data_IF_486030393882
#
_entry.id   IF_486030393882
#
_cell.length_a   1.000
_cell.length_b   1.000
_cell.length_c   1.000
_cell.angle_alpha   90.00
_cell.angle_beta   90.00
_cell.angle_gamma   90.00
#
_symmetry.space_group_name_H-M   'P 1'
#
loop_
_entity.id
_entity.type
_entity.pdbx_description
1 polymer ?
#
# COMPACT_ATOMS: atom_id res chain seq x y z
N UNK A 1 -10.48 3.02 11.15
CA UNK A 1 -9.95 4.27 10.71
C UNK A 1 -8.57 3.61 9.98
N UNK A 2 -8.55 3.83 8.90
CA UNK A 2 -7.87 3.53 7.79
C UNK A 2 -6.42 4.73 7.42
N UNK A 3 -5.31 4.12 7.13
CA UNK A 3 -4.34 5.12 6.30
C UNK A 3 -3.76 4.30 5.34
N UNK A 4 -3.55 4.86 3.90
CA UNK A 4 -3.07 4.40 3.01
C UNK A 4 -1.48 5.43 2.86
N UNK A 5 -0.77 4.45 2.93
CA UNK A 5 0.71 4.40 2.42
C UNK A 5 1.66 3.82 1.70
N UNK A 6 2.64 5.14 0.78
CA UNK A 6 3.42 4.23 -0.46
C UNK A 6 4.79 4.04 0.09
N UNK A 7 5.39 5.05 1.60
CA UNK A 7 6.14 4.66 2.09
C UNK A 7 6.25 4.58 3.46
N UNK A 8 7.15 3.77 4.26
CA UNK A 8 6.85 3.06 5.29
C UNK A 8 7.33 3.65 6.70
N UNK A 9 6.48 5.09 6.99
CA UNK A 9 6.87 5.94 8.13
C UNK A 9 7.43 5.72 9.63
N UNK A 10 7.58 3.90 9.71
CA UNK A 10 7.67 3.61 10.93
C UNK A 10 8.51 4.91 11.53
N UNK A 11 9.62 5.18 11.62
CA UNK A 11 11.01 5.89 12.12
C UNK A 11 9.76 7.46 12.63
N UNK A 12 8.63 8.08 11.69
CA UNK A 12 8.27 9.11 12.36
C UNK A 12 7.50 8.68 13.20
N UNK A 13 6.37 7.64 12.80
CA UNK A 13 5.95 7.20 14.01
C UNK A 13 6.38 7.11 15.22
N UNK A 14 7.51 6.27 15.29
CA UNK A 14 8.55 5.69 16.23
C UNK A 14 8.61 7.58 17.07
N UNK A 15 9.38 8.30 16.62
CA UNK A 15 9.69 10.09 16.79
C UNK A 15 8.22 10.55 17.44
N UNK A 16 6.89 9.92 17.01
CA UNK A 16 5.88 10.91 18.08
C UNK A 16 5.31 9.91 18.99
N UNK A 17 5.92 8.67 19.23
CA UNK A 17 5.62 7.86 20.66
C UNK A 17 4.63 7.02 20.40
N UNK A 18 4.20 7.04 19.18
CA UNK A 18 3.42 5.87 18.75
C UNK A 18 3.89 4.35 18.58
N UNK A 19 2.93 3.70 19.06
CA UNK A 19 3.01 2.23 19.43
C UNK A 19 2.74 1.05 17.71
N UNK A 20 3.89 1.08 16.89
CA UNK A 20 3.64 0.08 16.08
C UNK A 20 3.72 -1.19 16.08
N UNK A 21 2.64 -1.88 15.12
CA UNK A 21 2.66 -3.43 15.46
C UNK A 21 2.40 -4.11 14.19
N UNK A 22 2.90 -5.24 13.86
CA UNK A 22 2.89 -5.82 13.00
C UNK A 22 1.48 -6.60 12.95
N UNK A 23 0.82 -7.07 11.98
CA UNK A 23 -0.19 -8.30 12.26
C UNK A 23 0.41 -9.22 11.22
N UNK A 24 -0.54 -10.41 11.19
CA UNK A 24 -0.45 -11.65 10.51
C UNK A 24 -0.06 -11.20 8.77
N UNK A 25 -0.40 -10.14 8.27
CA UNK A 25 -0.04 -10.02 6.88
C UNK A 25 0.87 -8.80 6.56
N UNK A 26 1.59 -8.87 6.02
CA UNK A 26 2.54 -8.26 5.49
C UNK A 26 1.63 -6.80 5.14
N UNK A 27 2.82 -5.47 5.12
CA UNK A 27 2.29 -4.61 4.19
C UNK A 27 1.28 -3.97 5.49
N UNK A 28 0.42 -4.64 6.58
CA UNK A 28 -0.97 -4.34 6.92
C UNK A 28 -0.20 -4.19 8.95
N UNK A 29 -0.57 -2.97 9.45
CA UNK A 29 0.33 -2.84 10.41
C UNK A 29 -0.67 -1.82 11.30
N UNK A 30 -0.91 -1.72 12.85
CA UNK A 30 -1.52 -1.15 13.85
C UNK A 30 -0.82 0.05 14.15
N UNK A 31 -1.57 1.11 14.14
CA UNK A 31 -0.80 2.25 14.91
C UNK A 31 -1.72 2.34 16.19
N UNK A 32 -0.95 2.43 17.16
CA UNK A 32 -1.47 2.76 18.38
C UNK A 32 -1.21 3.94 19.21
N UNK A 33 -2.33 5.31 19.12
CA UNK A 33 -2.80 6.31 19.63
C UNK A 33 -3.52 6.15 21.17
N UNK A 34 -3.25 5.81 22.41
CA UNK A 34 -4.08 5.57 23.26
C UNK A 34 -4.73 4.21 22.96
N UNK A 35 -5.84 4.72 23.25
CA UNK A 35 -7.80 3.88 23.22
C UNK A 35 -7.59 3.90 21.33
N UNK A 36 -7.01 5.12 20.83
CA UNK A 36 -7.11 4.49 18.95
C UNK A 36 -6.39 3.42 18.28
N UNK A 37 -7.22 2.61 17.48
CA UNK A 37 -6.17 1.79 16.57
C UNK A 37 -6.64 2.36 15.16
N UNK A 38 -5.40 2.53 14.67
CA UNK A 38 -5.44 3.23 13.12
C UNK A 38 -4.44 2.10 12.19
N UNK A 39 -5.57 1.39 11.35
CA UNK A 39 -4.43 0.04 10.72
C UNK A 39 -4.03 0.56 9.15
N UNK A 40 -2.55 0.85 9.28
CA UNK A 40 -1.74 1.06 8.16
C UNK A 40 -1.60 0.29 6.93
N UNK A 41 -1.79 0.73 5.80
CA UNK A 41 -1.92 -0.50 4.35
C UNK A 41 -0.13 0.40 3.86
N UNK A 42 0.68 -0.52 3.85
CA UNK A 42 1.80 0.02 3.12
C UNK A 42 1.86 -0.73 1.98
N UNK A 43 1.94 0.00 0.80
CA UNK A 43 1.38 -0.64 -0.67
C UNK A 43 2.62 -1.23 -0.99
N UNK A 44 3.66 -0.84 -0.82
CA UNK A 44 4.71 -1.89 -1.50
C UNK A 44 5.36 -3.22 -0.85
N UNK A 45 4.52 -3.05 0.60
CA UNK A 45 5.23 -4.94 1.09
C UNK A 45 4.10 -5.25 0.67
N UNK A 46 3.06 -5.13 0.43
CA UNK A 46 1.63 -6.03 -0.04
C UNK A 46 1.99 -6.98 -1.06
N UNK A 47 2.03 -8.18 -1.03
CA UNK A 47 2.29 -9.21 -1.89
C UNK A 47 1.71 -9.04 -3.19
N UNK A 48 2.46 -9.38 -4.40
CA UNK A 48 1.82 -9.34 -5.59
C UNK A 48 0.73 -10.43 -6.04
N UNK A 49 -0.28 -10.33 -6.10
CA UNK A 49 -1.36 -11.28 -5.83
C UNK A 49 -2.42 -10.72 -6.62
N UNK A 50 -3.76 -11.82 -7.28
CA UNK A 50 -4.29 -10.79 -8.39
C UNK A 50 -5.58 -10.15 -7.62
N UNK A 51 -5.59 -10.98 -6.37
CA UNK A 51 -6.54 -10.28 -5.54
C UNK A 51 -6.47 -9.12 -4.93
N UNK A 52 -4.96 -8.38 -4.96
CA UNK A 52 -4.07 -7.44 -4.34
C UNK A 52 -4.23 -5.95 -5.53
N UNK A 53 -5.30 -6.32 -6.44
CA UNK A 53 -5.30 -5.59 -7.38
C UNK A 53 -4.70 -3.75 -7.22
N UNK A 54 -5.94 -3.60 -6.15
CA UNK A 54 -6.04 -2.21 -6.05
C UNK A 54 -4.42 -1.56 -5.09
N UNK A 55 -3.81 -2.71 -4.44
CA UNK A 55 -3.21 -2.37 -4.06
C UNK A 55 -1.52 -2.27 -4.35
N UNK A 56 -1.60 -2.88 -5.42
CA UNK A 56 -0.48 -3.18 -6.70
C UNK A 56 -0.93 -1.78 -7.60
N UNK A 57 -1.76 -1.39 -7.84
CA UNK A 57 -1.90 -0.17 -8.84
C UNK A 57 -1.45 1.65 -8.08
N UNK A 58 -1.64 0.88 -6.51
CA UNK A 58 -1.68 2.42 -5.58
C UNK A 58 -0.06 2.11 -5.16
N UNK A 59 0.90 1.35 -5.57
CA UNK A 59 1.77 1.00 -4.87
C UNK A 59 3.08 2.07 -5.88
N UNK A 60 4.53 2.77 -5.09
CA UNK A 60 5.23 3.40 -5.43
C UNK A 60 6.14 2.50 -6.38
N UNK A 61 5.83 1.32 -5.93
CA UNK A 61 7.14 0.36 -6.37
C UNK A 61 6.54 0.26 -8.19
N UNK A 62 7.32 0.31 -8.90
CA UNK A 62 6.91 -0.04 -10.46
C UNK A 62 6.63 -1.48 -11.16
N UNK A 63 6.91 -2.45 -10.38
CA UNK A 63 7.04 -3.68 -10.28
C UNK A 63 5.78 -4.02 -9.82
N UNK A 64 5.14 -3.52 -8.59
CA UNK A 64 3.57 -3.86 -9.09
C UNK A 64 2.79 -3.03 -9.65
N UNK A 65 3.15 -1.66 -9.96
CA UNK A 65 1.87 -1.32 -11.13
C UNK A 65 2.16 -2.19 -12.86
N UNK A 66 3.31 -2.52 -13.27
CA UNK A 66 3.38 -3.10 -13.90
C UNK A 66 2.76 -4.73 -14.01
N UNK A 67 2.76 -5.39 -12.91
CA UNK A 67 2.66 -6.60 -12.45
C UNK A 67 0.72 -6.42 -12.49
N UNK A 68 0.21 -5.34 -11.89
CA UNK A 68 -1.24 -5.33 -12.06
C UNK A 68 -1.81 -4.60 -13.74
N UNK A 69 -1.07 -4.23 -14.22
CA UNK A 69 -1.30 -3.74 -15.64
C UNK A 69 -0.92 -4.80 -16.38
N UNK A 70 -0.76 -5.71 -16.39
CA UNK A 70 -0.48 -7.29 -16.99
C UNK A 70 -1.52 -8.32 -16.50
N UNK A 71 -2.46 -7.96 -15.62
CA UNK A 71 -3.61 -8.42 -15.20
C UNK A 71 -4.82 -8.27 -15.92
N UNK A 72 -5.89 -9.44 -16.64
CA UNK A 72 -7.14 -8.70 -17.54
C UNK A 72 -8.10 -8.56 -16.73
N UNK A 73 -9.05 -7.89 -16.92
CA UNK A 73 -9.14 -6.65 -17.55
C UNK A 73 -9.11 -5.17 -16.53
N UNK A 74 -8.21 -4.32 -16.74
CA UNK A 74 -8.43 -3.41 -16.15
C UNK A 74 -9.34 -2.44 -17.66
N UNK A 75 -10.29 -1.52 -16.39
CA UNK A 75 -11.31 -0.41 -17.26
C UNK A 75 -10.15 0.07 -18.13
N UNK A 76 -9.93 0.23 -19.51
CA UNK A 76 -9.07 0.60 -20.42
C UNK A 76 -8.60 2.19 -19.81
N UNK A 77 -9.68 3.12 -19.56
CA UNK A 77 -9.44 4.53 -18.37
C UNK A 77 -8.22 4.16 -17.56
N UNK A 78 -8.32 3.08 -16.85
CA UNK A 78 -7.39 3.27 -15.87
C UNK A 78 -5.88 2.84 -16.43
N UNK A 79 -5.94 1.34 -17.42
CA UNK A 79 -4.66 1.10 -17.85
C UNK A 79 -4.30 3.09 -18.70
N UNK A 80 -5.15 3.57 -19.46
CA UNK A 80 -4.19 4.62 -19.87
C UNK A 80 -3.57 5.72 -19.04
N UNK A 81 -4.32 5.94 -18.04
CA UNK A 81 -3.76 6.55 -16.64
C UNK A 81 -2.53 5.92 -16.32
N UNK A 82 -1.98 5.02 -16.20
CA UNK A 82 -0.90 4.63 -15.50
C UNK A 82 0.34 4.22 -17.00
N UNK A 83 -0.26 3.78 -18.07
CA UNK A 83 0.92 3.86 -19.06
C UNK A 83 1.29 5.18 -19.71
N UNK A 84 0.75 6.25 -19.38
CA UNK A 84 1.19 7.52 -19.16
C UNK A 84 2.33 8.35 -18.42
N UNK A 85 2.54 7.33 -17.09
CA UNK A 85 3.64 7.40 -15.98
C UNK A 85 4.92 7.19 -16.05
N UNK A 86 5.56 8.45 -16.43
CA UNK A 86 7.14 7.95 -16.44
C UNK A 86 7.57 7.28 -15.66
N UNK A 87 7.10 5.91 -14.55
CA UNK A 87 8.18 5.80 -14.08
C UNK A 87 9.42 5.36 -13.69
#
# INVERSE_FOLDING_TARGET
MYAVTTAFPQALAASMGFSWQATDQLGVYNLILGKLTIIVIVTKQIPKAPHNLPWNLLSQDPEHVRYALNLDPLPPELRKHFENLNW
#
